data_IF_846338171501
#
_entry.id   IF_846338171501
#
_cell.length_a   1.000
_cell.length_b   1.000
_cell.length_c   1.000
_cell.angle_alpha   90.00
_cell.angle_beta   90.00
_cell.angle_gamma   90.00
#
_symmetry.space_group_name_H-M   'P 1'
#
loop_
_entity.id
_entity.type
_entity.pdbx_description
1 polymer ?
#
# COMPACT_ATOMS: atom_id res chain seq x y z
N UNK A 1 2.74 23.36 7.33
CA UNK A 1 3.31 23.74 6.02
C UNK A 1 3.18 22.97 4.76
N UNK A 2 2.20 23.45 4.05
CA UNK A 2 1.97 22.99 2.75
C UNK A 2 3.48 22.73 1.84
N UNK A 3 3.86 21.75 1.82
CA UNK A 3 4.72 21.20 1.03
C UNK A 3 4.20 21.28 -0.62
N UNK A 4 4.84 22.31 -1.48
CA UNK A 4 4.66 22.07 -2.45
C UNK A 4 5.06 20.84 -3.08
N UNK A 5 4.41 19.72 -3.62
CA UNK A 5 5.29 18.60 -4.41
C UNK A 5 5.74 19.32 -6.09
N UNK A 6 6.65 18.69 -6.20
CA UNK A 6 7.81 19.21 -7.44
C UNK A 6 7.46 18.18 -8.04
N UNK A 7 7.08 18.44 -9.65
CA UNK A 7 7.17 17.32 -10.94
C UNK A 7 8.36 16.66 -10.75
N UNK A 8 8.48 15.45 -11.13
CA UNK A 8 9.45 14.70 -11.30
C UNK A 8 10.26 14.85 -12.14
N UNK A 9 11.73 14.99 -12.13
CA UNK A 9 12.73 15.34 -13.51
C UNK A 9 12.64 14.03 -14.45
N UNK A 10 12.14 14.06 -15.62
CA UNK A 10 12.36 12.56 -16.65
C UNK A 10 13.57 12.12 -16.73
N UNK A 11 14.33 12.65 -16.25
CA UNK A 11 15.87 12.14 -16.17
C UNK A 11 15.66 12.70 -14.66
N UNK A 12 16.50 11.18 -14.10
CA UNK A 12 17.17 11.43 -12.69
C UNK A 12 18.57 11.68 -12.35
N UNK A 13 19.59 11.68 -13.45
CA UNK A 13 20.81 11.74 -13.40
C UNK A 13 21.26 12.54 -12.29
N UNK A 14 20.76 13.38 -11.69
CA UNK A 14 21.12 14.55 -10.58
C UNK A 14 20.50 13.66 -9.07
N UNK A 15 19.21 13.09 -9.07
CA UNK A 15 18.49 12.40 -7.82
C UNK A 15 18.63 11.30 -7.61
N UNK A 16 19.16 10.48 -8.68
CA UNK A 16 19.59 9.05 -8.36
C UNK A 16 21.01 8.60 -8.37
N UNK A 17 21.80 10.11 -8.95
CA UNK A 17 23.67 9.57 -8.59
C UNK A 17 24.19 9.02 -7.63
N UNK A 18 23.56 8.94 -6.62
CA UNK A 18 24.15 8.39 -5.10
C UNK A 18 23.67 7.41 -4.57
N UNK A 19 22.90 6.35 -5.06
CA UNK A 19 23.01 5.15 -5.16
C UNK A 19 24.45 4.49 -4.43
N UNK A 20 23.59 3.06 -3.57
CA UNK A 20 22.50 2.02 -4.39
C UNK A 20 21.31 2.38 -3.55
N UNK A 21 19.85 2.11 -4.08
CA UNK A 21 18.96 2.33 -3.95
C UNK A 21 18.11 1.35 -3.86
N UNK A 22 17.11 1.35 -2.85
CA UNK A 22 16.09 0.27 -2.64
C UNK A 22 14.48 0.47 -3.09
N UNK A 23 13.56 0.30 -3.84
CA UNK A 23 12.46 0.40 -4.81
C UNK A 23 11.43 0.39 -3.79
N UNK A 24 10.80 0.62 -3.08
CA UNK A 24 9.75 0.40 -2.76
C UNK A 24 8.00 0.53 -3.57
N UNK A 25 7.25 -0.02 -4.09
CA UNK A 25 6.05 0.36 -4.43
C UNK A 25 4.79 -0.02 -4.34
N UNK A 26 3.91 0.61 -4.28
CA UNK A 26 2.18 0.52 -4.03
C UNK A 26 1.62 0.18 -5.31
N UNK A 27 0.41 -0.57 -5.20
CA UNK A 27 0.22 -1.48 -6.36
C UNK A 27 -1.00 -0.62 -7.35
N UNK A 28 -1.68 -0.44 -6.63
CA UNK A 28 -3.47 0.14 -6.94
C UNK A 28 -3.28 2.17 -7.15
N UNK A 29 -3.51 2.15 -7.82
CA UNK A 29 -3.49 3.76 -8.55
C UNK A 29 -2.14 4.06 -8.58
N UNK A 30 -0.95 3.14 -8.59
CA UNK A 30 0.87 3.76 -8.33
C UNK A 30 1.23 2.82 -9.59
N UNK A 31 1.44 2.05 -9.41
CA UNK A 31 1.76 0.52 -10.35
C UNK A 31 0.86 0.73 -11.65
N UNK A 32 -0.37 0.21 -11.37
CA UNK A 32 -1.77 -0.11 -12.40
C UNK A 32 -2.67 0.85 -12.12
N UNK A 33 -3.29 1.03 -12.83
CA UNK A 33 -4.69 2.13 -12.73
C UNK A 33 -5.68 1.53 -12.10
N UNK A 34 -6.28 2.80 -11.26
CA UNK A 34 -7.43 1.81 -10.54
C UNK A 34 -8.55 1.19 -10.95
N UNK A 35 -9.04 0.37 -10.95
CA UNK A 35 -9.86 -0.66 -11.21
C UNK A 35 -11.52 -0.30 -10.75
N UNK A 36 -12.63 -0.91 -11.02
CA UNK A 36 -13.80 -0.81 -9.95
C UNK A 36 -14.04 -2.23 -9.44
N UNK A 37 -12.86 -3.12 -10.47
CA UNK A 37 -12.95 -4.63 -9.71
C UNK A 37 -11.56 -4.36 -9.41
N UNK A 38 -11.23 -4.53 -8.20
CA UNK A 38 -9.55 -4.56 -7.66
C UNK A 38 -9.32 -5.77 -8.03
N UNK A 39 -9.92 -7.10 -7.70
CA UNK A 39 -9.75 -8.80 -7.98
C UNK A 39 -9.49 -8.84 -9.31
N UNK A 40 -9.73 -7.68 -10.43
CA UNK A 40 -9.44 -8.51 -11.79
C UNK A 40 -7.82 -7.88 -11.91
N UNK A 41 -7.78 -7.23 -11.08
CA UNK A 41 -6.07 -6.49 -11.78
C UNK A 41 -5.06 -7.68 -11.94
N UNK A 42 -4.37 -7.56 -13.11
CA UNK A 42 -3.07 -8.64 -13.51
C UNK A 42 -2.12 -7.90 -14.26
N UNK A 43 -0.91 -8.03 -13.26
CA UNK A 43 0.26 -7.30 -13.86
C UNK A 43 0.33 -8.01 -15.70
N UNK A 44 0.37 -7.44 -16.91
CA UNK A 44 0.81 -7.74 -18.02
C UNK A 44 1.92 -8.00 -18.66
N UNK A 45 2.73 -8.74 -19.54
CA UNK A 45 3.92 -9.30 -19.47
C UNK A 45 4.80 -8.08 -19.74
N UNK A 46 4.15 -7.19 -20.24
CA UNK A 46 5.47 -5.61 -19.92
C UNK A 46 5.78 -5.32 -18.51
N UNK A 47 5.25 -4.77 -18.13
CA UNK A 47 4.80 -4.84 -16.47
C UNK A 47 5.30 -6.05 -15.68
N UNK A 48 5.58 -7.43 -15.27
CA UNK A 48 6.30 -7.97 -15.06
C UNK A 48 7.46 -7.99 -15.62
N UNK A 49 8.09 -8.44 -17.08
CA UNK A 49 9.32 -7.86 -17.29
C UNK A 49 9.67 -6.47 -16.80
N UNK A 50 9.10 -5.38 -16.88
CA UNK A 50 9.72 -4.28 -16.05
C UNK A 50 10.19 -4.42 -14.05
N UNK A 51 9.23 -5.42 -13.85
CA UNK A 51 9.74 -5.83 -12.40
C UNK A 51 10.17 -6.56 -12.07
N UNK A 52 10.93 -7.60 -12.78
CA UNK A 52 11.96 -8.69 -13.22
C UNK A 52 13.36 -7.89 -13.34
N UNK A 53 13.71 -6.97 -14.50
CA UNK A 53 14.90 -6.31 -15.00
C UNK A 53 14.39 -4.90 -13.45
N UNK A 54 13.97 -4.93 -13.06
CA UNK A 54 14.07 -3.58 -11.59
C UNK A 54 14.63 -4.39 -10.24
N UNK A 55 13.93 -5.87 -10.24
CA UNK A 55 14.42 -6.69 -9.58
C UNK A 55 16.11 -7.16 -9.59
N UNK A 56 16.69 -7.47 -10.68
CA UNK A 56 17.54 -7.46 -10.96
C UNK A 56 18.97 -6.47 -11.09
N UNK A 57 18.27 -5.42 -11.51
CA UNK A 57 19.21 -4.35 -11.60
C UNK A 57 19.56 -3.39 -10.08
N UNK A 58 18.70 -3.68 -9.24
CA UNK A 58 18.77 -3.39 -7.70
C UNK A 58 18.98 -4.61 -6.99
N UNK A 59 19.45 -5.46 -7.31
CA UNK A 59 20.29 -6.90 -6.61
C UNK A 59 19.47 -7.40 -5.50
N UNK A 60 17.79 -7.34 -5.89
CA UNK A 60 16.78 -7.93 -5.06
C UNK A 60 16.58 -6.56 -4.16
N UNK A 61 16.70 -5.44 -4.02
CA UNK A 61 16.24 -4.48 -2.88
C UNK A 61 14.98 -3.81 -3.36
N UNK A 62 13.97 -4.65 -4.21
CA UNK A 62 12.94 -4.52 -4.59
C UNK A 62 11.57 -4.73 -3.39
N UNK A 63 10.72 -4.12 -3.06
CA UNK A 63 9.80 -5.12 -2.76
C UNK A 63 8.06 -4.25 -3.24
N UNK A 64 7.02 -4.86 -3.26
CA UNK A 64 5.49 -4.35 -3.20
C UNK A 64 5.13 -3.95 -2.18
N UNK A 65 4.29 -3.00 -1.57
CA UNK A 65 3.92 -2.48 -0.79
C UNK A 65 2.58 -2.20 -0.68
N UNK A 66 1.41 -2.90 -0.13
CA UNK A 66 0.03 -2.40 -0.68
C UNK A 66 -0.86 -2.51 0.80
N UNK A 67 -2.04 -2.02 0.28
CA UNK A 67 -3.33 -2.15 1.15
C UNK A 67 -3.73 -3.62 0.71
N UNK A 68 -3.32 -4.63 -0.47
CA UNK A 68 -3.83 -6.01 -1.17
C UNK A 68 -3.13 -6.76 0.61
N UNK A 69 -4.12 -8.04 0.69
CA UNK A 69 -3.18 -9.14 1.05
C UNK A 69 -1.94 -9.95 0.37
N UNK A 70 -0.68 -10.65 0.70
CA UNK A 70 -0.05 -11.25 -0.16
C UNK A 70 -0.76 -12.07 -1.07
N UNK A 71 -1.55 -12.61 -0.34
CA UNK A 71 -2.42 -13.69 -1.79
C UNK A 71 -2.82 -12.91 -3.08
N UNK A 72 -3.37 -11.80 -2.71
CA UNK A 72 -4.10 -10.69 -4.39
C UNK A 72 -2.68 -10.14 -4.31
N UNK A 73 -1.92 -10.17 -3.71
CA UNK A 73 -0.69 -9.11 -4.74
C UNK A 73 0.11 -10.84 -5.27
N UNK A 74 0.09 -11.83 -4.91
CA UNK A 74 0.47 -12.83 -6.24
C UNK A 74 -0.29 -12.98 -7.11
N UNK A 75 -1.53 -12.93 -7.27
CA UNK A 75 -2.63 -12.85 -8.19
C UNK A 75 -2.27 -12.05 -9.08
N UNK A 76 -1.87 -11.04 -8.89
CA UNK A 76 -2.06 -9.57 -9.49
C UNK A 76 -0.41 -10.30 -10.40
N UNK A 77 0.52 -10.26 -10.20
CA UNK A 77 1.90 -10.59 -10.25
C UNK A 77 2.08 -12.36 -10.47
N UNK A 78 1.50 -13.19 -10.73
CA UNK A 78 1.45 -14.53 -10.93
C UNK A 78 2.18 -14.57 -12.69
N UNK A 79 2.76 -15.23 -12.92
CA UNK A 79 3.84 -16.31 -12.17
C UNK A 79 4.54 -15.86 -11.10
N UNK A 80 4.87 -14.48 -11.04
CA UNK A 80 6.01 -14.19 -10.23
C UNK A 80 5.54 -14.03 -8.54
N UNK A 81 6.58 -14.27 -8.22
CA UNK A 81 6.23 -13.75 -6.43
C UNK A 81 7.52 -13.04 -6.00
N UNK A 82 7.31 -11.80 -6.20
CA UNK A 82 7.75 -10.39 -5.74
C UNK A 82 8.48 -10.17 -3.89
N UNK A 83 9.40 -9.86 -3.36
CA UNK A 83 9.41 -9.32 -1.75
C UNK A 83 8.32 -8.97 -1.74
N UNK A 84 7.54 -8.51 -0.88
CA UNK A 84 6.02 -7.50 -0.69
C UNK A 84 5.96 -7.50 0.82
N UNK A 85 4.83 -6.23 1.25
CA UNK A 85 4.66 -5.91 2.45
C UNK A 85 2.90 -5.79 2.01
N UNK A 86 2.03 -6.64 2.27
CA UNK A 86 0.48 -6.71 2.36
C UNK A 86 -0.17 -5.76 3.48
N UNK A 87 -1.56 -5.85 3.51
CA UNK A 87 -2.69 -5.56 4.34
C UNK A 87 -1.64 -4.33 4.93
N UNK A 88 -1.27 -3.39 4.27
CA UNK A 88 -0.65 -2.22 4.62
C UNK A 88 0.47 -2.33 6.13
N UNK A 89 1.34 -3.20 5.73
CA UNK A 89 2.31 -3.40 6.03
C UNK A 89 1.99 -4.28 7.74
N UNK A 90 0.87 -4.89 7.43
CA UNK A 90 0.67 -5.82 8.36
C UNK A 90 1.47 -7.37 8.32
N UNK A 91 1.26 -7.62 7.09
CA UNK A 91 2.41 -9.24 6.69
C UNK A 91 3.18 -8.41 5.72
N UNK A 92 3.99 -9.15 5.50
CA UNK A 92 5.59 -9.07 4.47
C UNK A 92 6.30 -10.70 4.32
N UNK A 93 7.07 -10.66 3.63
CA UNK A 93 7.72 -11.51 2.66
C UNK A 93 8.83 -11.14 2.48
N UNK A 94 10.14 -12.00 1.80
CA UNK A 94 11.62 -11.14 1.26
C UNK A 94 12.49 -10.41 2.31
N UNK A 95 12.39 -10.35 3.32
CA UNK A 95 13.03 -10.09 5.10
C UNK A 95 12.95 -11.21 5.93
N UNK A 96 13.96 -11.58 6.80
CA UNK A 96 13.86 -11.95 7.73
C UNK A 96 12.55 -11.87 8.83
N UNK A 97 12.33 -12.20 9.83
CA UNK A 97 11.15 -12.23 10.31
C UNK A 97 9.46 -12.73 10.23
N UNK A 98 9.35 -12.92 9.46
CA UNK A 98 7.82 -13.53 8.90
C UNK A 98 6.83 -12.08 8.89
N UNK A 99 6.07 -12.20 9.02
CA UNK A 99 4.51 -11.82 9.56
C UNK A 99 4.44 -11.65 11.21
N UNK A 100 4.33 -10.77 11.64
CA UNK A 100 3.45 -10.98 13.23
C UNK A 100 2.46 -11.33 12.86
N UNK A 101 1.93 -12.57 13.83
CA UNK A 101 0.53 -13.00 13.36
C UNK A 101 -0.28 -12.23 14.36
N UNK A 102 -1.56 -11.47 14.79
CA UNK A 102 -2.16 -10.99 15.13
C UNK A 102 -2.32 -12.49 16.29
N UNK A 103 -2.50 -12.00 17.36
CA UNK A 103 -2.50 -13.79 18.16
C UNK A 103 -3.86 -14.56 17.95
N UNK A 104 -4.36 -15.53 18.11
CA UNK A 104 -5.86 -16.08 18.36
C UNK A 104 -6.38 -15.38 18.92
N UNK A 105 -6.61 -14.32 20.06
CA UNK A 105 -7.38 -13.49 20.46
C UNK A 105 -8.07 -12.43 19.78
N UNK A 106 -7.35 -11.73 19.21
CA UNK A 106 -6.89 -10.45 17.92
C UNK A 106 -7.82 -11.46 17.01
N UNK A 107 -7.41 -12.29 16.52
CA UNK A 107 -8.05 -12.73 14.73
C UNK A 107 -9.51 -13.67 15.74
N UNK A 108 -9.73 -13.58 16.64
CA UNK A 108 -11.51 -14.69 17.29
C UNK A 108 -11.73 -13.12 16.90
N UNK A 109 -11.31 -11.77 18.03
CA UNK A 109 -12.50 -10.72 18.11
C UNK A 109 -12.72 -10.38 16.42
N UNK A 110 -11.54 -10.22 15.45
CA UNK A 110 -11.59 -10.18 14.17
C UNK A 110 -13.16 -10.56 13.13
N UNK A 111 -12.56 -11.72 13.71
CA UNK A 111 -13.88 -12.63 12.85
C UNK A 111 -15.52 -12.52 13.33
N UNK A 112 -15.52 -12.32 14.73
CA UNK A 112 -16.67 -11.66 15.83
C UNK A 112 -17.31 -10.17 15.00
N UNK A 113 -15.84 -9.41 14.73
CA UNK A 113 -16.74 -8.18 14.24
C UNK A 113 -17.31 -7.86 13.09
N UNK A 114 -15.87 -9.17 12.08
CA UNK A 114 -16.58 -9.48 10.73
C UNK A 114 -18.19 -9.98 10.75
N UNK A 115 -18.65 -10.80 11.99
CA UNK A 115 -19.90 -11.14 11.71
C UNK A 115 -21.45 -10.18 11.65
N UNK A 116 -20.72 -9.74 12.77
CA UNK A 116 -21.55 -8.48 13.37
C UNK A 116 -21.95 -7.00 12.23
N UNK A 117 -20.55 -7.03 11.53
CA UNK A 117 -20.74 -6.18 10.69
C UNK A 117 -21.52 -6.84 9.17
N UNK A 118 -21.23 -7.93 9.09
CA UNK A 118 -22.13 -9.06 7.55
C UNK A 118 -23.67 -8.73 8.17
N UNK A 119 -24.20 -8.58 9.73
CA UNK A 119 -25.42 -8.14 9.57
C UNK A 119 -25.81 -7.28 10.30
N UNK A 120 -25.08 -5.94 10.28
CA UNK A 120 -25.57 -4.96 10.44
C UNK A 120 -25.46 -4.21 9.11
N UNK A 121 -25.15 -4.66 7.66
CA UNK A 121 -25.15 -4.34 6.53
C UNK A 121 -26.23 -5.21 5.66
N UNK A 122 -26.89 -5.97 6.73
CA UNK A 122 -27.74 -7.08 5.48
C UNK A 122 -28.86 -5.65 5.49
N UNK A 123 -29.62 -6.22 4.18
CA UNK A 123 -30.40 -5.49 3.67
C UNK A 123 -29.94 -4.05 3.01
N UNK A 124 -28.72 -3.22 3.31
CA UNK A 124 -28.34 -1.88 2.76
C UNK A 124 -27.53 -2.50 1.58
N UNK A 125 -28.17 -2.07 0.58
CA UNK A 125 -27.31 -2.67 -1.14
C UNK A 125 -26.54 -1.95 -1.34
N UNK A 126 -26.25 -0.68 -0.78
CA UNK A 126 -24.89 0.37 -1.13
C UNK A 126 -23.66 -0.05 -0.08
N UNK A 127 -23.71 -0.99 0.72
CA UNK A 127 -22.74 -1.04 1.37
C UNK A 127 -22.54 -2.72 0.85
N UNK A 128 -21.22 -2.94 0.81
CA UNK A 128 -20.92 -4.03 1.08
C UNK A 128 -19.27 -4.69 1.95
N UNK A 129 -19.14 -6.10 2.42
CA UNK A 129 -18.24 -6.22 3.36
C UNK A 129 -16.34 -6.65 2.00
N UNK A 130 -15.68 -6.50 2.63
CA UNK A 130 -14.40 -6.27 2.37
C UNK A 130 -13.30 -7.56 3.31
N UNK A 131 -13.53 -8.51 3.46
CA UNK A 131 -12.68 -9.39 4.85
C UNK A 131 -12.14 -9.64 3.58
N UNK A 132 -10.68 -9.44 4.51
CA UNK A 132 -8.95 -9.53 4.85
C UNK A 132 -8.50 -10.26 5.77
N UNK A 133 -7.22 -11.54 5.42
CA UNK A 133 -6.76 -12.00 6.89
C UNK A 133 -7.15 -11.60 8.34
N UNK A 134 -6.47 -9.88 7.70
CA UNK A 134 -6.20 -9.23 9.05
C UNK A 134 -6.68 -8.14 8.93
N UNK A 135 -7.89 -7.36 8.14
CA UNK A 135 -8.15 -6.53 8.33
C UNK A 135 -10.01 -6.47 7.72
N UNK A 136 -10.91 -5.67 8.33
CA UNK A 136 -12.39 -5.80 7.70
C UNK A 136 -12.80 -4.19 6.92
N UNK A 137 -12.87 -4.29 5.98
CA UNK A 137 -13.36 -2.98 5.17
C UNK A 137 -15.04 -3.55 5.03
N UNK A 138 -15.15 -2.08 5.20
CA UNK A 138 -16.75 -1.95 4.61
C UNK A 138 -16.80 -1.40 3.40
N UNK A 139 -17.46 -1.45 2.15
CA UNK A 139 -17.50 -0.67 0.56
C UNK A 139 -18.53 0.05 0.57
N UNK A 140 -18.48 1.60 0.81
CA UNK A 140 -19.43 2.15 0.48
C UNK A 140 -19.78 2.77 -1.06
N UNK A 141 -18.95 2.58 -1.88
CA UNK A 141 -18.81 2.56 -3.50
C UNK A 141 -18.97 4.51 -3.72
N UNK A 142 -18.45 4.98 -2.79
CA UNK A 142 -18.22 6.46 -2.60
C UNK A 142 -19.59 7.29 -2.85
N UNK A 143 -20.29 6.75 -1.96
CA UNK A 143 -21.76 7.91 -2.17
C UNK A 143 -21.47 8.24 -0.41
N UNK A 144 -22.33 9.33 -0.17
CA UNK A 144 -22.14 10.04 1.14
C UNK A 144 -22.35 9.52 1.77
N UNK A 145 -24.11 8.72 1.63
CA UNK A 145 -24.80 8.54 2.32
C UNK A 145 -24.44 7.36 3.19
N UNK A 146 -23.86 6.61 2.04
CA UNK A 146 -23.16 4.71 2.60
C UNK A 146 -22.17 5.16 3.17
N UNK A 147 -21.30 6.07 2.94
CA UNK A 147 -19.88 6.83 3.72
C UNK A 147 -20.52 6.78 5.09
N UNK A 148 -21.37 8.05 5.33
CA UNK A 148 -21.64 7.88 6.83
C UNK A 148 -21.73 6.89 7.71
N UNK A 149 -22.80 5.54 6.98
CA UNK A 149 -23.24 4.09 7.56
C UNK A 149 -21.67 3.41 7.69
N UNK A 150 -20.93 3.09 6.87
CA UNK A 150 -19.85 2.78 7.10
C UNK A 150 -19.25 3.24 7.82
N UNK A 151 -18.42 4.25 8.35
CA UNK A 151 -17.98 5.04 9.18
C UNK A 151 -18.57 4.12 10.69
N UNK A 152 -19.90 4.45 10.73
CA UNK A 152 -20.44 4.58 12.29
C UNK A 152 -20.33 3.16 12.50
N UNK A 153 -20.35 1.72 11.18
CA UNK A 153 -20.25 0.46 11.58
C UNK A 153 -19.12 0.08 12.06
N UNK A 154 -18.15 1.00 10.86
CA UNK A 154 -16.55 0.71 11.50
C UNK A 154 -16.30 1.30 12.70
N UNK A 155 -17.07 2.15 13.55
CA UNK A 155 -16.78 2.91 14.63
C UNK A 155 -17.24 1.79 15.48
N UNK A 156 -18.92 1.29 15.44
CA UNK A 156 -19.20 0.04 16.57
C UNK A 156 -18.15 -1.45 16.61
N UNK A 157 -17.51 -1.79 15.32
CA UNK A 157 -16.54 -2.86 15.62
C UNK A 157 -15.47 -2.85 15.52
N UNK A 158 -14.53 -1.12 15.92
CA UNK A 158 -13.47 -0.76 16.64
C UNK A 158 -13.66 -0.70 17.95
N UNK A 159 -14.64 -0.32 18.12
CA UNK A 159 -15.27 -0.68 19.86
C UNK A 159 -14.96 -1.82 20.36
N UNK A 160 -15.50 -2.93 19.66
CA UNK A 160 -15.73 -4.09 19.86
C UNK A 160 -14.25 -5.08 20.06
N UNK A 161 -13.25 -4.46 18.68
CA UNK A 161 -11.68 -4.87 18.74
C UNK A 161 -11.03 -4.53 19.58
N UNK A 162 -11.36 -3.09 20.00
CA UNK A 162 -10.64 -2.18 21.23
C UNK A 162 -9.08 -1.48 20.78
N UNK A 163 -7.91 -1.20 21.66
CA UNK A 163 -7.04 -0.05 21.44
C UNK A 163 -5.83 -0.54 20.29
N UNK A 164 -5.88 -1.70 20.04
CA UNK A 164 -4.78 -2.76 19.36
C UNK A 164 -5.30 -2.36 17.28
N UNK A 165 -6.27 -2.08 17.31
CA UNK A 165 -7.29 -1.93 16.39
C UNK A 165 -7.25 -0.35 15.37
N UNK A 166 -7.52 0.28 14.24
CA UNK A 166 -7.68 2.01 13.91
C UNK A 166 -8.34 1.50 12.52
N UNK A 167 -9.33 2.68 12.49
CA UNK A 167 -10.05 2.97 10.77
C UNK A 167 -8.61 3.92 9.96
N UNK A 168 -9.12 3.40 8.92
CA UNK A 168 -8.65 3.93 7.81
C UNK A 168 -9.51 4.33 7.04
N UNK A 169 -9.80 5.60 6.70
CA UNK A 169 -10.89 6.14 5.81
C UNK A 169 -10.56 5.91 4.12
N UNK A 170 -10.35 4.82 3.27
CA UNK A 170 -10.20 4.81 2.22
C UNK A 170 -10.73 5.73 1.39
N UNK A 171 -10.59 5.51 -0.13
CA UNK A 171 -11.38 6.44 -1.26
C UNK A 171 -13.24 5.82 -1.22
N UNK A 172 -13.19 4.84 -1.44
CA UNK A 172 -14.74 3.96 -1.48
C UNK A 172 -14.45 2.59 -0.46
N UNK A 173 -14.18 2.68 0.71
CA UNK A 173 -13.78 1.89 1.51
C UNK A 173 -13.23 2.52 2.73
N UNK A 174 -13.97 1.86 4.18
CA UNK A 174 -13.47 2.38 5.44
C UNK A 174 -13.21 0.85 5.81
N UNK A 175 -12.07 1.14 6.34
CA UNK A 175 -11.08 -0.41 6.78
C UNK A 175 -11.07 -0.31 7.84
N UNK A 176 -10.95 -1.18 9.03
CA UNK A 176 -10.59 -1.89 10.04
C UNK A 176 -9.29 -2.87 9.72
N UNK A 177 -7.97 -2.08 10.49
CA UNK A 177 -6.66 -2.60 10.71
C UNK A 177 -6.29 -2.64 11.72
N UNK A 178 -5.30 -3.61 12.32
CA UNK A 178 -4.31 -3.63 13.17
C UNK A 178 -3.62 -2.04 13.03
N UNK A 179 -3.63 -1.61 14.47
CA UNK A 179 -3.01 0.06 14.85
C UNK A 179 -1.68 0.26 14.13
N UNK A 180 -0.58 -1.15 14.05
CA UNK A 180 0.72 -1.10 14.31
C UNK A 180 0.76 -1.60 12.51
N UNK A 181 -0.16 -1.39 11.94
CA UNK A 181 -0.09 -1.76 10.16
C UNK A 181 -0.04 -0.01 9.64
N UNK A 182 0.74 0.26 8.72
CA UNK A 182 1.62 0.91 8.36
C UNK A 182 2.72 1.26 7.40
N UNK A 183 2.67 1.52 6.27
CA UNK A 183 3.30 1.31 5.26
C UNK A 183 5.00 2.04 5.56
N UNK A 184 4.71 3.26 6.18
CA UNK A 184 5.96 3.93 6.64
C UNK A 184 7.20 2.62 7.55
N UNK A 185 6.50 1.93 8.45
CA UNK A 185 6.66 1.09 9.74
C UNK A 185 7.29 0.15 9.32
N UNK A 186 6.88 -0.50 7.91
CA UNK A 186 6.82 -1.87 7.01
C UNK A 186 8.40 -1.42 5.78
N UNK A 187 8.31 -0.27 5.55
CA UNK A 187 9.50 0.38 4.84
C UNK A 187 11.00 0.25 5.55
N UNK A 188 10.39 1.23 6.68
CA UNK A 188 11.95 0.90 7.94
C UNK A 188 11.77 -0.61 8.54
N UNK A 189 11.29 -1.37 8.32
CA UNK A 189 11.52 -2.56 8.82
C UNK A 189 12.21 -3.55 7.44
N UNK A 190 11.96 -3.04 6.10
CA UNK A 190 12.59 -3.54 4.98
C UNK A 190 14.34 -3.28 5.01
N UNK A 191 14.18 -1.73 5.19
CA UNK A 191 15.91 -1.15 5.65
C UNK A 191 16.58 -1.55 6.25
N UNK A 192 16.17 -2.01 7.90
CA UNK A 192 17.18 -2.79 8.59
C UNK A 192 17.71 -4.10 7.57
N UNK A 193 16.99 -4.65 6.68
CA UNK A 193 17.36 -5.88 6.63
C UNK A 193 17.95 -6.23 5.15
N UNK A 194 18.84 -7.33 4.80
CA UNK A 194 19.46 -7.35 3.27
C UNK A 194 18.41 -7.69 2.50
N UNK A 195 18.45 -7.36 1.34
CA UNK A 195 19.15 -6.84 0.46
C UNK A 195 19.15 -5.31 0.70
N UNK A 196 17.71 -4.28 1.21
CA UNK A 196 17.84 -3.31 1.23
C UNK A 196 18.96 -2.06 2.18
N UNK A 197 19.14 -3.02 3.63
CA UNK A 197 20.43 -1.73 4.43
C UNK A 197 21.13 -1.72 4.08
N UNK A 198 21.41 -0.28 3.84
CA UNK A 198 22.38 0.58 3.98
C UNK A 198 21.88 1.12 2.09
N UNK A 199 20.43 0.85 1.81
CA UNK A 199 20.24 1.68 0.96
C UNK A 199 19.27 3.12 1.23
N UNK A 200 19.19 3.79 -0.20
CA UNK A 200 18.86 4.83 -0.30
C UNK A 200 17.31 4.56 -0.45
N UNK A 201 16.31 4.40 0.21
CA UNK A 201 14.63 4.54 -0.64
C UNK A 201 14.32 5.33 -1.41
N UNK A 202 13.16 4.67 -2.25
CA UNK A 202 12.37 4.81 -2.96
C UNK A 202 11.48 4.41 -3.23
N UNK A 203 9.84 5.82 -2.82
CA UNK A 203 8.59 4.64 -2.64
C UNK A 203 7.84 5.73 -3.66
N UNK A 204 7.08 4.99 -4.28
CA UNK A 204 5.67 5.41 -4.93
C UNK A 204 4.38 4.79 -4.43
N UNK A 205 3.25 6.20 -4.01
CA UNK A 205 2.20 5.83 -3.74
C UNK A 205 1.40 7.15 -4.26
N UNK A 206 -0.04 6.62 -3.72
CA UNK A 206 -1.15 7.39 -4.59
C UNK A 206 -2.31 7.98 -4.05
N UNK A 207 -2.34 7.44 -2.72
CA UNK A 207 -3.23 7.67 -1.35
C UNK A 207 -2.91 8.04 -0.15
N UNK A 208 -3.67 8.02 0.76
CA UNK A 208 -3.94 8.70 2.31
C UNK A 208 -2.65 7.74 3.02
N UNK A 209 -2.92 6.40 2.52
CA UNK A 209 -2.12 5.67 3.38
C UNK A 209 -0.97 5.42 3.38
N UNK A 210 0.06 6.07 1.63
CA UNK A 210 1.25 6.08 1.45
C UNK A 210 1.94 7.66 2.17
N UNK A 211 1.01 8.47 3.00
CA UNK A 211 1.62 9.44 3.39
C UNK A 211 3.00 9.15 4.61
N UNK A 212 2.45 8.06 5.29
CA UNK A 212 3.42 7.21 6.22
C UNK A 212 4.84 6.99 5.62
N UNK A 213 4.54 5.73 4.40
CA UNK A 213 5.81 5.77 3.76
C UNK A 213 6.01 7.12 3.02
N UNK A 214 6.15 8.11 2.68
CA UNK A 214 6.84 9.13 2.02
C UNK A 214 7.17 9.84 3.48
N UNK A 215 6.68 10.09 4.48
CA UNK A 215 7.64 10.35 5.48
C UNK A 215 8.75 9.83 5.85
N UNK A 216 8.36 7.86 5.86
CA UNK A 216 9.41 7.05 6.42
C UNK A 216 10.81 7.24 4.96
N UNK A 217 10.26 7.43 3.99
CA UNK A 217 11.29 7.88 2.65
C UNK A 217 12.20 9.38 2.99
N UNK A 218 11.47 10.17 3.26
CA UNK A 218 11.91 11.66 3.36
C UNK A 218 13.24 11.32 4.37
N UNK A 219 12.72 10.69 5.83
CA UNK A 219 13.79 11.01 6.92
C UNK A 219 14.48 9.61 6.83
N UNK A 220 14.71 9.19 5.76
CA UNK A 220 15.97 8.15 5.52
C UNK A 220 16.49 8.86 4.10
N UNK A 221 16.46 10.12 3.58
CA UNK A 221 17.05 11.09 2.16
C UNK A 221 16.64 10.27 1.44
N UNK A 222 15.17 9.78 1.34
CA UNK A 222 14.99 8.91 -0.01
C UNK A 222 14.42 9.49 -1.01
N UNK A 223 13.67 9.04 -1.98
CA UNK A 223 12.80 10.00 -3.31
C UNK A 223 11.32 9.12 -3.16
N UNK A 224 10.59 10.92 -2.50
CA UNK A 224 9.09 10.20 -2.26
C UNK A 224 8.31 10.31 -3.47
N UNK A 225 7.08 9.64 -4.32
CA UNK A 225 6.68 10.17 -5.41
C UNK A 225 5.47 9.97 -5.09
N UNK A 226 4.54 11.26 -5.03
CA UNK A 226 2.99 10.79 -5.62
C UNK A 226 2.79 10.57 -6.68
N UNK A 227 2.14 9.62 -7.29
CA UNK A 227 0.99 9.23 -8.24
C UNK A 227 -0.36 10.20 -8.64
N UNK A 228 -0.86 11.14 -9.54
CA UNK A 228 -2.04 11.90 -9.75
C UNK A 228 -2.15 12.75 -8.54
N UNK A 229 -3.20 13.41 -8.11
CA UNK A 229 -3.62 14.13 -7.08
C UNK A 229 -3.07 15.49 -7.07
N UNK A 230 -4.15 16.29 -6.82
CA UNK A 230 -3.15 17.76 -6.30
C UNK A 230 -3.17 17.89 -5.15
N UNK A 231 -4.08 17.00 -3.99
CA UNK A 231 -3.93 17.11 -2.57
C UNK A 231 -2.80 17.73 -1.44
N UNK A 232 -3.02 17.85 -0.51
CA UNK A 232 -1.79 17.84 0.37
C UNK A 232 -0.98 16.98 0.46
N UNK A 233 0.48 16.56 0.31
CA UNK A 233 1.22 15.23 0.81
C UNK A 233 2.84 15.49 1.01
N UNK A 234 3.02 13.98 1.77
CA UNK A 234 4.00 14.40 2.28
C UNK A 234 5.23 14.05 1.40
N UNK A 235 4.93 13.62 0.09
CA UNK A 235 5.45 13.42 -1.16
C UNK A 235 6.64 14.72 -1.62
N UNK A 236 8.28 14.42 -2.11
CA UNK A 236 8.73 15.46 -2.65
C UNK A 236 8.39 15.35 -4.25
N UNK A 237 8.34 14.44 -5.03
CA UNK A 237 8.16 14.90 -6.14
C UNK A 237 6.60 14.29 -6.29
N UNK A 238 6.24 14.36 -7.66
CA UNK A 238 4.90 14.07 -8.15
C UNK A 238 4.83 13.42 -9.93
N UNK A 239 4.52 12.36 -10.52
CA UNK A 239 3.71 11.88 -11.73
C UNK A 239 2.51 11.77 -11.93
N UNK A 240 2.47 12.19 -13.10
CA UNK A 240 1.12 12.10 -13.14
C UNK A 240 -0.10 10.71 -13.17
N UNK A 241 0.82 9.93 -13.11
CA UNK A 241 -0.11 8.19 -13.64
C UNK A 241 0.98 7.26 -13.51
N UNK A 242 0.55 6.07 -12.88
CA UNK A 242 0.66 4.62 -13.21
C UNK A 242 1.72 4.41 -14.53
N UNK A 243 1.19 5.14 -15.70
CA UNK A 243 1.91 5.11 -16.62
C UNK A 243 3.17 5.44 -16.98
N UNK A 244 3.35 7.02 -16.43
CA UNK A 244 4.62 7.84 -16.06
C UNK A 244 5.16 7.40 -15.59
N UNK A 245 4.95 6.43 -14.18
CA UNK A 245 5.84 5.91 -13.41
C UNK A 245 6.77 4.58 -14.02
N UNK A 246 5.69 3.67 -14.75
CA UNK A 246 6.62 2.56 -15.29
C UNK A 246 7.53 3.24 -16.63
N UNK A 247 6.92 4.23 -16.68
CA UNK A 247 8.29 4.80 -18.11
C UNK A 247 9.38 5.26 -17.53
N UNK A 248 9.21 6.40 -16.64
CA UNK A 248 10.35 6.86 -15.98
C UNK A 248 11.23 5.97 -14.88
N UNK A 249 10.50 4.42 -14.49
CA UNK A 249 11.23 3.39 -13.57
C UNK A 249 12.29 2.70 -15.00
N UNK A 250 11.70 2.72 -16.12
CA UNK A 250 12.32 2.31 -17.21
C UNK A 250 13.31 3.17 -17.79
N UNK A 251 12.98 4.54 -17.73
CA UNK A 251 14.18 5.66 -18.64
C UNK A 251 15.59 5.80 -17.44
N UNK A 252 15.10 5.66 -16.13
CA UNK A 252 16.30 5.46 -15.30
C UNK A 252 17.05 4.14 -14.58
N UNK A 253 16.06 3.25 -14.73
CA UNK A 253 16.91 2.17 -13.62
C UNK A 253 17.31 1.20 -15.37
N UNK A 254 16.81 0.85 -16.27
CA UNK A 254 17.04 -0.22 -17.05
C UNK A 254 17.45 1.08 -18.66
#
# INVERSE_FOLDING_TARGET
MTTTCDPLPARANGLLADGPWALFLDIDGTLFDLMNHPEAVRADAASLSLLDRLVERLDGAFALVSGRDLDCIDRVTAPRLYPAAGSHGCEWRGIAGGTPPLDADALAKLRDAVADVDRWIAGEESLSQDQKPYSLGIRDGGKAEARAMALDFAQRALAQLGAGWRIIPGKDLVEIVPAQSDKGLVIERFLRHPPYRGRRPIFAGDDVTDESGFGAVNRADGVSIRIGGDGPTQARWRLSSPTALRTWLADNFL
#
